data_IF_538065669077
#
_entry.id   IF_538065669077
#
_cell.length_a   1.000
_cell.length_b   1.000
_cell.length_c   1.000
_cell.angle_alpha   90.00
_cell.angle_beta   90.00
_cell.angle_gamma   90.00
#
_symmetry.space_group_name_H-M   'P 1'
#
loop_
_entity.id
_entity.type
_entity.pdbx_description
1 polymer ?
#
# COMPACT_ATOMS: atom_id res chain seq x y z
N UNK A 1 -14.09 8.42 -8.10
CA UNK A 1 -13.16 6.68 -7.32
C UNK A 1 -11.86 6.98 -8.00
N UNK A 2 -10.58 7.12 -7.59
CA UNK A 2 -9.45 6.97 -7.61
C UNK A 2 -9.06 6.23 -8.73
N UNK A 3 -8.50 6.21 -9.66
CA UNK A 3 -7.57 5.45 -10.72
C UNK A 3 -6.98 3.74 -10.20
N UNK A 4 -5.82 4.05 -8.99
CA UNK A 4 -5.13 3.03 -8.58
C UNK A 4 -6.16 2.08 -7.82
N UNK A 5 -7.51 2.52 -7.26
CA UNK A 5 -7.97 2.08 -6.57
C UNK A 5 -8.91 1.36 -7.74
N UNK A 6 -9.27 1.65 -8.47
CA UNK A 6 -10.18 0.85 -9.44
C UNK A 6 -9.31 0.06 -10.10
N UNK A 7 -7.73 0.03 -10.52
CA UNK A 7 -7.12 -0.91 -11.03
C UNK A 7 -6.72 -2.01 -10.11
N UNK A 8 -6.75 -1.85 -9.00
CA UNK A 8 -6.64 -2.73 -8.06
C UNK A 8 -7.93 -3.91 -7.64
N UNK A 9 -9.29 -3.01 -7.61
CA UNK A 9 -10.09 -3.55 -7.81
C UNK A 9 -10.41 -4.74 -8.59
N UNK A 10 -10.26 -4.51 -9.81
CA UNK A 10 -9.80 -5.31 -11.10
C UNK A 10 -9.29 -6.29 -10.33
N UNK A 11 -7.73 -6.15 -10.47
CA UNK A 11 -7.09 -7.01 -9.81
C UNK A 11 -7.19 -8.06 -8.69
N UNK A 12 -8.00 -7.40 -7.60
CA UNK A 12 -8.63 -8.55 -6.76
C UNK A 12 -9.69 -9.36 -7.13
N UNK A 13 -10.72 -9.25 -8.13
CA UNK A 13 -11.56 -9.68 -8.84
C UNK A 13 -10.82 -10.83 -9.72
N UNK A 14 -9.72 -10.73 -10.09
CA UNK A 14 -9.20 -11.65 -11.28
C UNK A 14 -8.33 -12.64 -10.39
N UNK A 15 -7.81 -11.94 -9.70
CA UNK A 15 -6.69 -12.88 -8.21
C UNK A 15 -8.28 -14.09 -7.56
N UNK A 16 -8.80 -13.33 -7.33
CA UNK A 16 -10.08 -14.45 -6.79
C UNK A 16 -10.54 -15.71 -7.55
N UNK A 17 -10.25 -15.24 -9.10
CA UNK A 17 -10.76 -15.93 -10.36
C UNK A 17 -9.91 -17.30 -9.90
N UNK A 18 -8.37 -16.64 -10.08
CA UNK A 18 -7.52 -17.08 -9.89
C UNK A 18 -6.95 -18.56 -9.12
N UNK A 19 -7.99 -17.96 -7.92
CA UNK A 19 -7.14 -18.73 -6.68
C UNK A 19 -9.13 -20.12 -6.31
N UNK A 20 -9.03 -19.48 -7.28
CA UNK A 20 -10.73 -20.78 -7.00
C UNK A 20 -11.83 -20.02 -6.38
N UNK A 21 -11.78 -19.47 -6.10
CA UNK A 21 -13.02 -18.07 -5.28
C UNK A 21 -13.79 -17.54 -6.46
N UNK A 22 -14.21 -18.26 -7.17
CA UNK A 22 -14.74 -17.55 -8.51
C UNK A 22 -16.29 -17.40 -8.12
N UNK A 23 -17.09 -18.20 -7.28
CA UNK A 23 -18.31 -17.44 -6.75
C UNK A 23 -18.59 -16.51 -5.60
N UNK A 24 -19.53 -15.82 -5.68
CA UNK A 24 -19.90 -14.71 -5.28
C UNK A 24 -19.99 -14.64 -3.82
N UNK A 25 -20.69 -15.62 -3.03
CA UNK A 25 -20.22 -16.09 -1.11
C UNK A 25 -19.16 -16.39 -0.91
N UNK A 26 -18.60 -17.32 -1.61
CA UNK A 26 -17.21 -17.27 -1.22
C UNK A 26 -16.23 -16.21 -0.96
N UNK A 27 -16.30 -15.60 -1.92
CA UNK A 27 -15.32 -14.33 -2.36
C UNK A 27 -15.81 -13.27 -1.12
N UNK A 28 -16.83 -13.04 -0.99
CA UNK A 28 -17.28 -12.50 0.01
C UNK A 28 -16.77 -12.54 1.50
N UNK A 29 -16.77 -13.51 1.92
CA UNK A 29 -16.50 -14.23 3.02
C UNK A 29 -14.81 -14.07 3.06
N UNK A 30 -14.19 -14.58 2.50
CA UNK A 30 -12.61 -14.11 1.85
C UNK A 30 -12.43 -12.32 2.04
N UNK A 31 -13.06 -11.99 1.38
CA UNK A 31 -12.97 -9.99 1.70
C UNK A 31 -13.41 -10.18 3.17
N UNK A 32 -14.27 -10.37 3.39
CA UNK A 32 -14.90 -10.20 5.03
C UNK A 32 -13.84 -10.47 6.13
N UNK A 33 -13.16 -11.66 5.77
CA UNK A 33 -12.16 -12.05 6.49
C UNK A 33 -10.78 -11.78 6.65
N UNK A 34 -10.48 -11.19 5.82
CA UNK A 34 -8.78 -10.23 4.94
C UNK A 34 -8.92 -8.88 5.53
N UNK A 35 -10.10 -8.54 5.08
CA UNK A 35 -10.33 -6.60 4.97
C UNK A 35 -11.25 -6.19 5.65
N UNK A 36 -12.26 -7.04 6.45
CA UNK A 36 -12.89 -6.74 7.50
C UNK A 36 -14.74 -5.90 6.15
N UNK A 37 -14.39 -6.28 5.10
CA UNK A 37 -15.32 -5.87 4.13
C UNK A 37 -16.07 -7.02 3.16
N UNK A 38 -17.38 -6.73 3.19
CA UNK A 38 -17.74 -8.08 1.91
C UNK A 38 -17.60 -6.99 0.51
N UNK A 39 -17.14 -6.10 0.19
CA UNK A 39 -16.96 -5.56 -0.69
C UNK A 39 -15.69 -4.81 -1.18
N UNK A 40 -15.52 -5.29 -2.48
CA UNK A 40 -13.92 -4.20 -2.83
C UNK A 40 -14.25 -2.59 -3.21
N UNK A 41 -15.88 -2.38 -3.31
CA UNK A 41 -16.04 -0.94 -3.22
C UNK A 41 -15.75 -0.16 -2.06
N UNK A 42 -15.90 -0.67 -0.66
CA UNK A 42 -15.63 0.18 0.41
C UNK A 42 -14.25 0.21 0.66
N UNK A 43 -13.76 -1.19 0.36
CA UNK A 43 -12.01 -0.99 0.57
C UNK A 43 -11.27 0.36 -0.13
N UNK A 44 -10.16 -0.28 1.04
CA UNK A 44 -8.74 1.26 0.86
C UNK A 44 -8.24 0.40 -0.29
N UNK A 45 -6.94 1.20 -0.74
CA UNK A 45 -5.92 0.84 -1.46
C UNK A 45 -5.41 -0.03 -0.35
N UNK A 46 -4.93 0.23 0.54
CA UNK A 46 -4.27 -0.85 1.40
C UNK A 46 -4.88 -2.88 1.84
N UNK A 47 -6.51 -2.22 1.74
CA UNK A 47 -7.24 -3.53 2.04
C UNK A 47 -7.24 -4.26 0.54
N UNK A 48 -7.21 -3.68 -0.29
CA UNK A 48 -7.20 -4.13 -1.64
C UNK A 48 -5.84 -4.81 -1.86
N UNK A 49 -4.79 -4.38 -1.74
CA UNK A 49 -3.17 -4.54 -2.06
C UNK A 49 -3.47 -6.13 -0.98
N UNK A 50 -3.81 -5.67 0.30
CA UNK A 50 -3.85 -7.07 1.22
C UNK A 50 -4.15 -8.18 0.79
N UNK A 51 -5.80 -7.76 0.04
CA UNK A 51 -6.53 -8.91 -0.34
C UNK A 51 -5.72 -9.44 -1.82
N UNK A 52 -5.82 -9.16 -2.52
CA UNK A 52 -4.77 -9.47 -3.72
C UNK A 52 -3.47 -10.48 -2.92
N UNK A 53 -2.63 -9.77 -2.20
CA UNK A 53 -1.93 -10.93 -1.55
C UNK A 53 -2.02 -11.96 -1.23
N UNK A 54 -3.32 -12.17 -0.37
CA UNK A 54 -4.24 -13.15 -0.04
C UNK A 54 -4.04 -14.40 -1.16
N UNK A 55 -5.01 -13.59 -1.73
CA UNK A 55 -5.15 -14.59 -3.01
C UNK A 55 -3.98 -14.99 -3.80
N UNK A 56 -2.99 -14.61 -3.91
CA UNK A 56 -1.56 -14.59 -4.56
C UNK A 56 -0.75 -15.87 -3.13
N UNK A 57 -1.44 -16.01 -2.17
CA UNK A 57 -0.69 -16.79 -1.15
C UNK A 57 -1.58 -18.33 -1.40
N UNK A 58 -3.02 -18.19 -2.12
CA UNK A 58 -4.07 -19.23 -2.34
C UNK A 58 -3.75 -19.81 -3.96
N UNK A 59 -2.93 -19.55 -4.70
CA UNK A 59 -2.30 -19.60 -6.19
C UNK A 59 -2.57 -18.65 -7.39
N UNK A 60 -2.91 -17.60 -6.66
CA UNK A 60 -3.43 -16.55 -8.11
C UNK A 60 -1.57 -16.10 -8.28
N UNK A 61 -1.55 -15.63 -9.58
CA UNK A 61 -0.41 -15.35 -9.98
C UNK A 61 -0.99 -13.69 -10.19
N UNK A 62 -1.35 -13.12 -10.13
CA UNK A 62 -2.05 -11.48 -10.13
C UNK A 62 -1.37 -11.21 -9.08
N UNK A 63 -0.67 -9.95 -9.12
CA UNK A 63 -0.10 -9.08 -8.43
C UNK A 63 -0.55 -7.58 -8.09
N UNK A 64 -0.29 -7.35 -7.12
CA UNK A 64 -1.08 -6.11 -6.60
C UNK A 64 -0.11 -5.27 -7.87
N UNK A 65 -0.96 -4.09 -8.59
CA UNK A 65 0.02 -2.73 -9.23
C UNK A 65 0.71 -2.10 -8.49
N UNK A 66 2.68 -2.28 -8.29
CA UNK A 66 3.15 -0.90 -7.67
C UNK A 66 2.89 -0.04 -8.33
N UNK A 67 3.13 1.52 -6.88
CA UNK A 67 2.51 2.51 -7.50
C UNK A 67 3.35 3.05 -8.73
N UNK A 68 2.42 4.12 -9.72
CA UNK A 68 3.70 4.89 -10.94
C UNK A 68 4.58 5.56 -10.23
N UNK A 69 5.96 5.19 -10.98
CA UNK A 69 6.75 6.53 -10.92
C UNK A 69 7.65 7.19 -12.19
N UNK A 70 8.40 8.20 -12.05
CA UNK A 70 8.58 8.58 -13.08
C UNK A 70 10.15 7.32 -13.47
N UNK A 71 10.17 7.33 -15.13
CA UNK A 71 11.25 5.91 -15.01
C UNK A 71 12.39 6.56 -15.61
N UNK A 72 13.29 7.60 -14.69
CA UNK A 72 14.53 8.69 -14.86
C UNK A 72 15.22 7.86 -13.78
N UNK A 73 16.70 7.90 -14.83
CA UNK A 73 17.63 7.11 -13.94
C UNK A 73 17.71 8.08 -12.67
N UNK A 74 18.22 7.36 -11.05
CA UNK A 74 18.64 8.25 -10.20
C UNK A 74 17.13 8.38 -9.55
N UNK A 75 16.06 8.58 -10.24
CA UNK A 75 14.79 9.10 -9.03
C UNK A 75 14.48 7.31 -8.28
N UNK A 76 13.45 7.71 -7.64
CA UNK A 76 12.83 6.74 -7.02
C UNK A 76 12.27 5.64 -7.46
N UNK A 77 12.58 4.43 -7.42
CA UNK A 77 12.06 3.11 -7.74
C UNK A 77 10.60 2.67 -7.06
N UNK A 78 10.13 2.21 -8.04
CA UNK A 78 8.25 1.40 -8.04
C UNK A 78 8.53 0.69 -6.77
N UNK A 79 9.53 0.22 -6.47
CA UNK A 79 9.69 -0.68 -4.96
C UNK A 79 9.98 0.48 -3.88
N UNK A 80 10.85 1.46 -3.85
CA UNK A 80 10.92 2.39 -2.66
C UNK A 80 9.64 2.78 -2.71
N UNK A 81 9.10 3.48 -3.82
CA UNK A 81 6.97 4.29 -3.65
C UNK A 81 6.83 2.68 -2.64
N UNK A 82 6.58 1.68 -3.14
CA UNK A 82 5.73 0.29 -2.73
C UNK A 82 6.10 0.47 -1.15
N UNK A 83 6.99 0.40 -0.75
CA UNK A 83 7.69 0.06 0.48
C UNK A 83 7.54 1.46 1.49
N UNK A 84 7.26 2.84 0.70
CA UNK A 84 7.40 4.18 1.59
C UNK A 84 5.63 4.18 1.93
N UNK A 85 4.70 3.84 0.37
CA UNK A 85 3.02 3.37 0.73
C UNK A 85 2.90 2.45 2.08
N UNK A 86 3.53 1.43 1.74
CA UNK A 86 3.07 0.49 2.83
C UNK A 86 3.83 0.28 4.27
N UNK A 87 4.70 1.73 4.63
CA UNK A 87 4.92 2.00 5.67
C UNK A 87 4.02 3.12 6.39
N UNK A 88 3.17 3.76 5.32
CA UNK A 88 2.45 4.72 5.69
C UNK A 88 0.75 4.10 6.29
N UNK A 89 0.82 2.94 5.59
CA UNK A 89 -0.73 2.32 5.64
C UNK A 89 -0.34 1.55 7.09
N UNK A 90 1.04 0.85 7.79
CA UNK A 90 1.39 0.21 8.86
C UNK A 90 1.55 1.31 10.00
N UNK A 91 1.15 3.09 9.78
CA UNK A 91 0.80 3.60 11.15
C UNK A 91 -0.16 4.22 10.90
N UNK A 92 -1.03 3.80 9.93
CA UNK A 92 -2.63 3.65 9.95
C UNK A 92 -3.08 5.18 8.83
N UNK A 93 -2.12 5.54 7.89
CA UNK A 93 -2.05 6.38 7.11
C UNK A 93 -2.94 6.07 6.15
N UNK A 94 -4.22 6.14 5.78
CA UNK A 94 -4.66 5.26 4.63
C UNK A 94 -5.06 6.06 3.34
N UNK A 95 -5.04 6.80 3.12
CA UNK A 95 -4.53 7.94 2.15
C UNK A 95 -3.14 7.41 1.30
N UNK A 96 -2.01 6.80 1.98
CA UNK A 96 -1.02 6.01 1.80
C UNK A 96 0.16 7.25 1.25
N UNK A 97 0.66 6.79 -0.50
CA UNK A 97 1.33 7.86 -0.55
C UNK A 97 0.52 9.69 -0.78
N UNK A 98 -0.55 9.54 -0.81
CA UNK A 98 -1.22 11.10 -0.78
C UNK A 98 -1.63 11.56 0.66
N UNK A 99 -1.12 10.84 1.89
CA UNK A 99 -1.49 10.94 3.01
C UNK A 99 -1.00 12.74 3.59
N UNK A 100 -1.43 13.08 4.19
CA UNK A 100 -0.91 14.73 4.66
C UNK A 100 0.12 14.51 5.29
N UNK A 101 0.25 13.59 6.56
CA UNK A 101 1.13 13.23 7.14
C UNK A 101 2.25 12.92 6.97
N UNK A 102 2.56 11.97 5.86
CA UNK A 102 3.50 11.76 4.81
C UNK A 102 3.73 12.87 3.71
N UNK A 103 3.15 13.18 3.44
CA UNK A 103 3.79 14.95 2.69
C UNK A 103 4.30 15.80 3.91
N UNK A 104 4.06 15.75 4.80
CA UNK A 104 4.48 16.52 6.32
C UNK A 104 6.32 15.99 6.56
N UNK A 105 5.97 14.71 6.88
CA UNK A 105 7.32 14.20 7.08
C UNK A 105 8.35 14.24 5.86
N UNK A 106 8.03 14.43 4.29
CA UNK A 106 8.96 14.37 3.42
C UNK A 106 9.18 15.84 3.84
N UNK A 107 8.52 16.96 3.57
CA UNK A 107 8.83 18.49 3.58
C UNK A 107 9.86 18.37 4.17
N UNK A 108 9.94 18.26 5.36
CA UNK A 108 11.05 18.05 6.84
C UNK A 108 12.07 17.50 6.69
N UNK A 109 11.83 16.36 5.41
CA UNK A 109 13.16 15.08 5.54
C UNK A 109 14.00 15.48 4.75
N UNK A 110 13.27 15.38 3.13
CA UNK A 110 13.59 15.42 2.07
C UNK A 110 13.51 16.80 1.42
N UNK A 111 12.69 17.75 1.47
CA UNK A 111 11.96 19.11 0.97
C UNK A 111 11.21 18.75 -0.01
N UNK A 112 10.80 17.70 -0.41
CA UNK A 112 9.91 17.73 -1.33
C UNK A 112 8.17 17.40 -0.98
N UNK A 113 7.11 17.35 -1.81
CA UNK A 113 5.90 17.28 -1.40
C UNK A 113 5.51 15.99 -1.85
N UNK A 114 6.00 15.11 -2.60
CA UNK A 114 5.23 14.13 -3.37
C UNK A 114 6.50 12.76 -3.35
N UNK A 115 6.18 12.05 -2.74
CA UNK A 115 7.21 10.49 -2.82
C UNK A 115 7.63 10.41 -4.21
N UNK A 116 6.68 10.53 -5.13
CA UNK A 116 7.22 10.14 -6.55
C UNK A 116 8.29 11.14 -7.18
N UNK A 117 8.72 12.61 -6.17
CA UNK A 117 9.84 13.33 -6.55
C UNK A 117 11.02 12.71 -5.74
N UNK A 118 11.38 12.23 -5.21
CA UNK A 118 12.46 11.65 -4.39
C UNK A 118 13.23 11.40 -5.27
N UNK A 119 14.61 11.31 -5.37
CA UNK A 119 16.06 10.66 -5.49
C UNK A 119 16.17 8.78 -5.07
N UNK A 120 16.69 8.27 -5.83
CA UNK A 120 16.75 6.96 -4.94
C UNK A 120 17.45 7.21 -3.32
N UNK A 121 18.42 8.43 -3.42
CA UNK A 121 19.17 8.17 -2.20
C UNK A 121 18.27 8.89 -1.30
N UNK A 122 17.69 9.81 -1.45
CA UNK A 122 16.32 10.60 -0.50
C UNK A 122 15.40 9.32 -0.04
N UNK A 123 15.12 8.37 -1.39
CA UNK A 123 13.60 7.71 -0.67
C UNK A 123 14.28 6.75 0.16
N UNK A 124 15.82 6.00 0.40
CA UNK A 124 16.35 5.36 0.84
C UNK A 124 16.29 5.70 2.33
N UNK A 125 16.83 7.22 2.57
CA UNK A 125 16.84 8.43 3.54
C UNK A 125 15.33 7.71 4.06
N UNK A 126 14.13 8.49 3.60
CA UNK A 126 12.88 8.70 3.54
C UNK A 126 12.67 7.27 4.26
N UNK A 127 12.74 6.04 3.89
CA UNK A 127 12.36 4.86 4.03
C UNK A 127 12.87 3.90 5.83
N UNK A 128 14.17 4.66 5.72
CA UNK A 128 14.70 4.52 6.96
C UNK A 128 14.15 5.25 8.55
N UNK A 129 14.27 5.91 7.82
CA UNK A 129 13.35 7.43 8.74
C UNK A 129 11.61 7.10 9.08
N UNK A 130 11.06 6.50 8.10
CA UNK A 130 9.79 6.08 8.39
C UNK A 130 9.63 4.54 9.45
N UNK A 131 10.62 3.95 8.96
CA UNK A 131 10.95 2.85 10.00
C UNK A 131 11.51 2.78 11.16
N UNK A 132 12.55 3.74 11.73
CA UNK A 132 12.89 4.52 13.03
C UNK A 132 11.19 5.12 13.29
N UNK A 133 10.68 5.68 12.76
CA UNK A 133 9.69 6.46 13.50
C UNK A 133 8.31 5.77 14.25
N UNK A 134 8.02 4.65 12.92
CA UNK A 134 7.36 3.36 13.17
C UNK A 134 7.61 2.35 14.88
N UNK A 135 9.05 2.35 14.75
CA UNK A 135 9.49 1.55 15.85
C UNK A 135 9.60 2.67 17.63
N UNK A 136 9.89 4.00 17.20
CA UNK A 136 9.28 4.76 18.19
C UNK A 136 8.08 4.69 18.49
N UNK A 137 7.05 4.86 17.39
CA UNK A 137 5.64 5.11 17.93
C UNK A 137 4.85 3.69 19.43
N UNK A 138 5.81 2.52 18.04
CA UNK A 138 5.71 1.30 18.96
C UNK A 138 5.71 0.71 20.77
N UNK A 139 6.95 1.19 20.57
CA UNK A 139 7.84 1.75 22.31
C UNK A 139 7.02 2.71 22.83
N UNK A 140 6.35 3.98 22.65
CA UNK A 140 5.71 4.80 23.41
C UNK A 140 4.67 4.30 23.57
N UNK A 141 3.91 3.78 22.72
CA UNK A 141 2.56 2.69 23.12
C UNK A 141 2.44 1.49 23.89
N UNK A 142 3.53 1.12 23.99
CA UNK A 142 3.61 -0.27 24.93
C UNK A 142 4.20 0.36 26.49
N UNK A 143 4.35 1.89 26.83
CA UNK A 143 5.00 2.13 27.47
C UNK A 143 3.62 3.18 28.41
N UNK A 144 1.97 2.91 27.97
CA UNK A 144 1.35 4.01 28.59
C UNK A 144 0.55 2.56 28.90
#
# INVERSE_FOLDING_TARGET
>A
MDARRRTLMAQAHMAAKQAGCADEDDRRAVQQMVTGKESCRDMTVAELVRLIDHWGRMGAQVRAAAPACAEAPGMVTRWQLATIERLAWEMGWDAGLSDARLAAFLRRTARVDRAAWLTKEAASSVISGLMRWKRQRAKKGAAA
#
